data_IF_203395082475
#
_entry.id   IF_203395082475
#
_cell.length_a   1.000
_cell.length_b   1.000
_cell.length_c   1.000
_cell.angle_alpha   90.00
_cell.angle_beta   90.00
_cell.angle_gamma   90.00
#
_symmetry.space_group_name_H-M   'P 1'
#
loop_
_entity.id
_entity.type
_entity.pdbx_description
1 polymer ?
#
# COMPACT_ATOMS: atom_id res chain seq x y z
N UNK A 1 -22.55 4.08 -6.36
CA UNK A 1 -21.41 3.60 -6.09
C UNK A 1 -20.61 5.04 -6.24
N UNK A 2 -19.88 5.36 -5.01
CA UNK A 2 -19.06 6.48 -4.87
C UNK A 2 -17.62 6.50 -6.50
N UNK A 3 -18.10 7.14 -7.38
CA UNK A 3 -16.78 7.79 -7.91
C UNK A 3 -15.87 8.77 -7.26
N UNK A 4 -15.26 7.80 -6.72
CA UNK A 4 -13.77 9.30 -6.48
C UNK A 4 -13.45 9.33 -7.79
N UNK A 5 -13.62 10.96 -7.71
CA UNK A 5 -13.39 12.03 -8.55
C UNK A 5 -11.51 12.05 -8.72
N UNK A 6 -11.38 11.41 -9.95
CA UNK A 6 -10.13 11.12 -10.68
C UNK A 6 -9.40 12.95 -11.04
N UNK A 7 -8.29 12.98 -10.71
CA UNK A 7 -7.81 14.58 -11.23
C UNK A 7 -6.87 13.87 -12.05
N UNK A 8 -6.34 14.48 -13.55
CA UNK A 8 -5.06 14.36 -13.89
C UNK A 8 -4.30 15.19 -13.41
N UNK A 9 -3.15 14.72 -12.82
CA UNK A 9 -1.86 15.11 -12.54
C UNK A 9 -0.88 14.54 -13.76
N UNK A 10 -0.14 15.94 -13.94
CA UNK A 10 0.91 15.35 -15.13
C UNK A 10 2.24 16.00 -14.10
N UNK A 11 3.12 14.69 -14.17
CA UNK A 11 4.51 14.61 -12.90
C UNK A 11 5.36 14.61 -13.72
N UNK A 12 6.83 15.02 -14.02
CA UNK A 12 8.45 14.38 -14.58
C UNK A 12 8.92 13.44 -13.56
N UNK A 13 8.56 12.52 -13.39
CA UNK A 13 9.03 11.35 -12.77
C UNK A 13 10.31 10.39 -13.03
N UNK A 14 11.16 9.81 -12.72
CA UNK A 14 12.32 9.38 -12.91
C UNK A 14 12.03 7.79 -13.39
N UNK A 15 12.09 7.61 -14.44
CA UNK A 15 11.76 6.18 -15.34
C UNK A 15 12.21 5.20 -14.28
N UNK A 16 13.42 5.10 -14.30
CA UNK A 16 14.34 3.74 -13.56
C UNK A 16 13.48 4.08 -12.25
N UNK A 17 12.79 4.96 -11.37
CA UNK A 17 12.42 4.42 -10.06
C UNK A 17 10.58 4.06 -10.59
N UNK A 18 10.22 4.24 -12.11
CA UNK A 18 8.78 3.86 -12.21
C UNK A 18 9.17 2.14 -12.47
N UNK A 19 9.86 2.22 -13.22
CA UNK A 19 10.57 0.55 -13.51
C UNK A 19 10.33 -0.29 -12.57
N UNK A 20 11.18 0.21 -11.09
CA UNK A 20 11.25 -0.66 -9.79
C UNK A 20 9.91 -0.65 -9.16
N UNK A 21 9.07 0.33 -9.22
CA UNK A 21 7.84 0.20 -8.70
C UNK A 21 6.82 -0.84 -9.54
N UNK A 22 6.99 -0.40 -11.11
CA UNK A 22 6.00 -1.73 -11.99
C UNK A 22 6.45 -2.89 -11.48
N UNK A 23 7.42 -3.19 -11.47
CA UNK A 23 8.22 -4.84 -11.16
C UNK A 23 7.58 -5.21 -9.46
N UNK A 24 7.85 -4.48 -8.67
CA UNK A 24 7.05 -4.58 -7.32
C UNK A 24 5.87 -4.76 -7.13
N UNK A 25 5.11 -3.40 -7.87
CA UNK A 25 3.45 -3.71 -7.36
C UNK A 25 2.95 -4.53 -8.67
N UNK A 26 3.69 -5.47 -9.64
CA UNK A 26 3.44 -6.08 -10.88
C UNK A 26 2.21 -5.77 -11.57
N UNK A 27 2.78 -4.32 -11.75
CA UNK A 27 1.74 -3.42 -12.18
C UNK A 27 1.66 -3.26 -13.89
N UNK A 28 0.52 -2.91 -15.07
CA UNK A 28 1.17 -3.29 -16.42
C UNK A 28 1.14 -1.95 -16.92
N UNK A 29 0.71 -0.61 -16.08
CA UNK A 29 0.69 0.57 -16.67
C UNK A 29 1.59 1.53 -15.71
N UNK A 30 2.02 2.56 -15.83
CA UNK A 30 2.67 3.45 -14.93
C UNK A 30 1.89 3.98 -13.96
N UNK A 31 0.83 4.70 -14.23
CA UNK A 31 -0.42 5.21 -13.54
C UNK A 31 -0.77 3.89 -12.61
N UNK A 32 -0.98 2.86 -13.17
CA UNK A 32 -1.26 1.70 -11.64
C UNK A 32 -0.50 1.53 -11.00
N UNK A 33 0.74 1.32 -11.71
CA UNK A 33 2.03 1.39 -10.49
C UNK A 33 2.32 2.50 -9.45
N UNK A 34 2.33 3.62 -9.61
CA UNK A 34 1.75 4.63 -8.78
C UNK A 34 0.70 4.72 -8.04
N UNK A 35 -0.41 4.33 -8.54
CA UNK A 35 -1.41 4.21 -7.61
C UNK A 35 -1.64 3.30 -6.82
N UNK A 36 -0.82 1.87 -7.15
CA UNK A 36 -0.50 1.58 -5.84
C UNK A 36 0.37 1.23 -5.17
N UNK A 37 1.03 1.70 -5.24
CA UNK A 37 2.41 2.78 -4.61
C UNK A 37 2.30 3.58 -3.41
N UNK A 38 0.95 4.36 -3.60
CA UNK A 38 0.53 5.17 -2.79
C UNK A 38 -0.69 3.94 -2.25
N UNK A 39 -0.79 3.26 -2.24
CA UNK A 39 -2.12 2.66 -1.68
C UNK A 39 -1.59 1.49 -0.59
N UNK A 40 -0.12 1.28 -1.03
CA UNK A 40 1.00 0.33 -0.12
C UNK A 40 1.25 1.71 1.18
N UNK A 41 1.47 2.42 1.05
CA UNK A 41 2.84 3.34 2.05
C UNK A 41 1.58 3.63 2.66
N UNK A 42 0.14 3.97 2.37
CA UNK A 42 -1.09 4.24 3.21
C UNK A 42 -1.45 3.48 3.96
N UNK A 43 -1.43 1.63 3.41
CA UNK A 43 -1.91 0.27 4.10
C UNK A 43 -0.49 0.02 5.16
N UNK A 44 0.26 0.45 4.62
CA UNK A 44 1.80 0.14 5.70
C UNK A 44 1.96 1.49 6.76
N UNK A 45 1.26 2.31 6.39
CA UNK A 45 1.25 4.09 7.59
C UNK A 45 0.22 3.53 8.24
N UNK A 46 -0.81 2.82 7.92
CA UNK A 46 -1.93 2.41 9.05
C UNK A 46 -1.95 1.31 9.89
N UNK A 47 -0.48 0.27 9.48
CA UNK A 47 -0.73 -1.10 10.18
C UNK A 47 0.59 -0.96 11.01
N UNK A 48 1.67 0.36 10.81
CA UNK A 48 2.61 0.43 11.50
C UNK A 48 1.57 1.38 12.66
N UNK A 49 1.06 2.32 12.93
CA UNK A 49 0.25 3.04 13.38
C UNK A 49 -0.58 2.09 14.06
N UNK A 50 -1.55 1.01 13.73
CA UNK A 50 -2.37 0.28 14.67
C UNK A 50 -0.96 -0.70 15.45
N UNK A 51 0.04 -1.51 15.16
CA UNK A 51 0.96 -2.10 15.60
C UNK A 51 1.56 -1.78 16.56
N UNK A 52 1.88 0.00 16.72
CA UNK A 52 2.46 0.62 17.74
C UNK A 52 1.64 0.75 18.76
N UNK A 53 -0.01 0.30 18.83
CA UNK A 53 -0.92 1.20 19.81
C UNK A 53 -1.07 -0.49 20.23
N UNK A 54 -1.14 -1.41 19.56
CA UNK A 54 -0.80 -2.60 20.33
C UNK A 54 -0.02 -3.09 21.17
N UNK A 55 1.37 -2.26 20.76
CA UNK A 55 2.62 -2.90 21.59
C UNK A 55 2.10 -2.86 22.60
N UNK A 56 2.77 -4.07 23.64
CA UNK A 56 2.80 -4.02 24.97
C UNK A 56 1.54 -4.90 25.38
N UNK A 57 0.00 -5.10 24.55
CA UNK A 57 -0.94 -5.55 25.02
C UNK A 57 -1.51 -6.71 24.29
N UNK A 58 -0.87 -6.71 22.58
CA UNK A 58 -0.96 -7.61 22.19
C UNK A 58 -0.32 -9.19 22.30
N UNK A 59 -0.61 -10.23 21.94
CA UNK A 59 0.54 -11.77 21.89
C UNK A 59 0.58 -12.09 20.46
N UNK A 60 2.07 -12.30 20.40
CA UNK A 60 2.39 -12.91 18.74
C UNK A 60 1.21 -14.06 18.17
N UNK A 61 0.61 -14.82 19.20
CA UNK A 61 -0.75 -15.38 18.38
C UNK A 61 -1.76 -15.38 18.00
N UNK A 62 -1.86 -13.65 18.24
CA UNK A 62 -3.46 -12.85 17.72
C UNK A 62 -2.90 -11.95 16.20
N UNK A 63 -1.93 -12.43 16.34
CA UNK A 63 -1.21 -11.75 14.67
C UNK A 63 -1.38 -12.79 13.38
N UNK A 64 -0.35 -13.83 14.07
CA UNK A 64 -0.15 -15.49 13.14
C UNK A 64 -1.29 -16.35 13.34
N UNK A 65 -2.63 -16.61 14.36
CA UNK A 65 -3.17 -17.40 14.21
C UNK A 65 -4.19 -17.27 13.01
N UNK A 66 -3.97 -18.76 11.98
CA UNK A 66 -4.86 -18.40 11.47
C UNK A 66 -6.28 -18.63 11.82
N UNK A 67 -7.19 -17.72 10.91
CA UNK A 67 -8.54 -18.40 10.91
C UNK A 67 -8.58 -19.77 10.90
N UNK A 68 -9.00 -20.86 11.80
CA UNK A 68 -9.75 -21.99 12.05
C UNK A 68 -10.96 -21.31 12.23
N UNK A 69 -11.88 -21.17 11.43
CA UNK A 69 -12.77 -21.63 11.12
C UNK A 69 -13.55 -21.59 9.40
#
# INVERSE_FOLDING_TARGET
MKTTSKVRKQFILDPEKIKAVKEITRSKTDTEAISRALDIIIANTKIEKMLKAIKGKGHIKDVYNRVSG
#
